data_IF_662626205130
#
_entry.id   IF_662626205130
#
_cell.length_a   1.000
_cell.length_b   1.000
_cell.length_c   1.000
_cell.angle_alpha   90.00
_cell.angle_beta   90.00
_cell.angle_gamma   90.00
#
_symmetry.space_group_name_H-M   'P 1'
#
loop_
_entity.id
_entity.type
_entity.pdbx_description
1 polymer ?
#
# COMPACT_ATOMS: atom_id res chain seq x y z
N UNK A 1 30.80 -27.04 -34.41
CA UNK A 1 29.84 -27.38 -33.09
C UNK A 1 29.11 -26.23 -32.80
N UNK A 2 29.76 -25.01 -32.73
CA UNK A 2 28.69 -24.15 -31.69
C UNK A 2 27.55 -23.07 -32.34
N UNK A 3 27.28 -23.76 -33.32
CA UNK A 3 25.78 -22.63 -34.10
C UNK A 3 25.05 -23.51 -33.75
N UNK A 4 24.48 -24.76 -33.67
CA UNK A 4 23.33 -25.11 -33.02
C UNK A 4 23.10 -24.99 -31.47
N UNK A 5 24.55 -25.04 -30.65
CA UNK A 5 23.93 -24.23 -29.48
C UNK A 5 23.81 -23.47 -29.17
N UNK A 6 24.23 -22.03 -29.90
CA UNK A 6 23.25 -21.12 -29.97
C UNK A 6 21.59 -20.85 -30.08
N UNK A 7 21.24 -21.27 -31.23
CA UNK A 7 20.33 -21.64 -31.90
C UNK A 7 19.38 -22.11 -30.64
N UNK A 8 19.56 -23.32 -30.29
CA UNK A 8 19.34 -23.95 -28.78
C UNK A 8 18.83 -22.73 -27.41
N UNK A 9 19.76 -22.05 -27.58
CA UNK A 9 20.12 -21.22 -26.35
C UNK A 9 18.50 -19.90 -26.68
N UNK A 10 18.64 -19.23 -27.89
CA UNK A 10 17.77 -18.16 -28.58
C UNK A 10 16.50 -18.72 -28.32
N UNK A 11 16.29 -20.49 -29.26
CA UNK A 11 15.24 -20.81 -28.52
C UNK A 11 14.49 -21.19 -27.24
N UNK A 12 15.21 -21.59 -26.21
CA UNK A 12 15.20 -21.62 -24.59
C UNK A 12 14.99 -20.12 -24.28
N UNK A 13 15.74 -18.59 -24.60
CA UNK A 13 15.49 -17.51 -23.92
C UNK A 13 13.66 -17.29 -24.97
N UNK A 14 13.38 -17.34 -26.04
CA UNK A 14 11.96 -17.13 -26.74
C UNK A 14 10.84 -18.06 -25.96
N UNK A 15 11.22 -19.42 -25.39
CA UNK A 15 10.22 -19.75 -25.10
C UNK A 15 10.12 -19.64 -23.14
N UNK A 16 11.16 -18.98 -23.19
CA UNK A 16 10.86 -18.25 -21.19
C UNK A 16 10.43 -16.48 -21.80
N UNK A 17 10.19 -15.80 -22.27
CA UNK A 17 10.01 -14.57 -22.67
C UNK A 17 8.55 -15.04 -22.90
N UNK A 18 7.75 -16.04 -23.70
CA UNK A 18 6.73 -16.32 -24.14
C UNK A 18 5.92 -16.45 -23.25
N UNK A 19 6.56 -17.73 -21.66
CA UNK A 19 5.85 -17.71 -20.50
C UNK A 19 6.00 -16.49 -20.07
N UNK A 20 7.22 -15.55 -19.50
CA UNK A 20 6.94 -14.24 -18.70
C UNK A 20 5.85 -13.39 -19.24
N UNK A 21 5.89 -13.64 -20.61
CA UNK A 21 4.26 -12.65 -21.34
C UNK A 21 3.44 -12.94 -20.43
N UNK A 22 3.07 -14.47 -20.86
CA UNK A 22 1.59 -15.11 -20.66
C UNK A 22 1.37 -14.75 -18.69
N UNK A 23 2.13 -15.51 -17.90
CA UNK A 23 1.98 -14.86 -16.25
C UNK A 23 2.12 -13.27 -16.58
N UNK A 24 2.75 -12.53 -16.94
CA UNK A 24 2.51 -11.16 -16.52
C UNK A 24 0.90 -10.39 -16.98
N UNK A 25 0.33 -11.35 -18.68
CA UNK A 25 -0.96 -11.06 -18.75
C UNK A 25 -2.08 -11.51 -17.78
N UNK A 26 -1.38 -12.66 -17.53
CA UNK A 26 -2.60 -13.27 -16.34
C UNK A 26 -2.34 -12.14 -14.89
N UNK A 27 -1.47 -12.12 -14.90
CA UNK A 27 -1.25 -11.34 -13.16
C UNK A 27 -1.59 -9.63 -13.42
N UNK A 28 -1.79 -9.23 -14.77
CA UNK A 28 -2.93 -7.93 -15.22
C UNK A 28 -4.31 -8.11 -14.82
N UNK A 29 -4.59 -9.01 -15.78
CA UNK A 29 -5.76 -9.59 -15.45
C UNK A 29 -6.86 -9.89 -14.20
N UNK A 30 -5.58 -10.41 -13.07
CA UNK A 30 -6.36 -10.62 -12.30
C UNK A 30 -6.24 -9.47 -11.07
N UNK A 31 -5.19 -8.55 -10.98
CA UNK A 31 -5.08 -7.31 -10.74
C UNK A 31 -5.88 -6.27 -10.81
N UNK A 32 -6.37 -6.33 -12.28
CA UNK A 32 -7.46 -5.14 -12.54
C UNK A 32 -8.54 -5.69 -12.12
N UNK A 33 -9.33 -6.96 -11.99
CA UNK A 33 -10.66 -7.37 -11.69
C UNK A 33 -10.51 -7.46 -10.05
N UNK A 34 -9.25 -7.36 -8.96
CA UNK A 34 -9.34 -7.04 -7.51
C UNK A 34 -9.78 -5.67 -8.01
N UNK A 35 -9.16 -4.49 -8.47
CA UNK A 35 -9.13 -3.04 -8.45
C UNK A 35 -10.16 -2.60 -8.99
N UNK A 36 -11.09 -3.16 -9.75
CA UNK A 36 -12.54 -2.90 -10.25
C UNK A 36 -13.33 -3.51 -8.63
N UNK A 37 -13.14 -4.37 -8.40
CA UNK A 37 -13.87 -4.98 -7.17
C UNK A 37 -13.67 -3.76 -6.18
N UNK A 38 -12.68 -3.49 -5.44
CA UNK A 38 -11.74 -2.20 -4.60
C UNK A 38 -13.10 -0.81 -5.28
N UNK A 39 -13.18 -0.52 -6.50
CA UNK A 39 -13.32 0.64 -6.83
C UNK A 39 -14.98 0.61 -6.32
N UNK A 40 -15.61 -0.17 -7.57
CA UNK A 40 -17.40 -0.66 -6.88
C UNK A 40 -17.67 -0.78 -5.82
N UNK A 41 -16.82 -1.51 -4.94
CA UNK A 41 -17.28 -1.35 -3.27
C UNK A 41 -17.16 0.07 -3.02
N UNK A 42 -16.18 0.90 -3.24
CA UNK A 42 -15.60 1.99 -2.72
C UNK A 42 -17.06 2.92 -2.98
N UNK A 43 -17.45 2.85 -4.17
CA UNK A 43 -18.64 4.28 -4.74
C UNK A 43 -19.33 3.13 -3.92
N UNK A 44 -19.86 2.61 -3.79
CA UNK A 44 -21.28 1.86 -2.64
C UNK A 44 -20.87 1.87 -1.53
N UNK A 45 -19.95 2.17 -0.92
CA UNK A 45 -19.02 2.85 0.34
C UNK A 45 -19.64 4.42 0.47
N UNK A 46 -18.96 5.38 -0.75
CA UNK A 46 -19.34 6.53 -0.89
C UNK A 46 -20.80 7.03 -1.52
N UNK A 47 -21.69 6.11 -1.75
CA UNK A 47 -22.54 6.44 -1.80
C UNK A 47 -23.60 6.16 -0.53
N UNK A 48 -23.68 5.42 0.20
CA UNK A 48 -24.48 4.89 1.26
C UNK A 48 -23.65 5.91 2.51
N UNK A 49 -22.93 6.24 2.47
CA UNK A 49 -22.44 7.24 3.56
C UNK A 49 -22.44 8.51 3.07
N UNK A 50 -22.39 9.13 1.91
CA UNK A 50 -22.26 10.18 1.68
C UNK A 50 -20.58 10.17 0.99
N UNK A 51 -20.68 11.55 0.12
CA UNK A 51 -19.28 11.83 -1.04
C UNK A 51 -18.17 12.66 0.08
N UNK A 52 -18.79 13.35 1.03
CA UNK A 52 -17.87 14.69 2.12
C UNK A 52 -17.47 13.07 3.56
N UNK A 53 -17.81 12.00 3.74
CA UNK A 53 -17.59 11.05 4.58
C UNK A 53 -16.88 10.01 4.20
N UNK A 54 -16.83 10.03 2.98
CA UNK A 54 -15.41 8.46 2.35
C UNK A 54 -14.76 9.57 1.32
N UNK A 55 -13.17 10.15 1.90
CA UNK A 55 -12.78 11.18 1.20
C UNK A 55 -11.08 11.26 2.37
N UNK A 56 -10.21 11.91 0.93
CA UNK A 56 -9.06 12.58 1.92
C UNK A 56 -9.16 13.32 3.03
N UNK A 57 -10.19 13.85 3.33
CA UNK A 57 -10.31 15.28 4.20
C UNK A 57 -11.10 14.23 5.54
N UNK A 58 -10.74 13.23 5.29
CA UNK A 58 -11.23 12.03 6.25
C UNK A 58 -9.82 11.72 7.50
N UNK A 59 -8.92 11.56 6.47
CA UNK A 59 -8.03 10.95 6.74
C UNK A 59 -7.08 11.43 8.13
N UNK A 60 -6.70 10.68 9.05
CA UNK A 60 -5.73 11.19 10.27
C UNK A 60 -4.50 12.39 10.05
N UNK A 61 -4.09 13.13 10.77
CA UNK A 61 -2.98 14.01 10.80
C UNK A 61 -1.98 12.98 10.80
N UNK A 62 -1.80 11.91 11.49
CA UNK A 62 -0.89 11.09 11.50
C UNK A 62 -0.96 9.48 10.70
N UNK A 63 -1.06 9.56 9.57
CA UNK A 63 -1.28 8.71 8.97
C UNK A 63 -0.07 7.94 8.46
N UNK A 64 -0.05 6.83 8.90
CA UNK A 64 1.08 5.99 8.93
C UNK A 64 1.10 4.79 7.45
N UNK A 65 2.29 4.63 7.08
CA UNK A 65 2.07 3.54 6.01
C UNK A 65 1.73 2.11 6.74
N UNK A 66 0.97 1.01 5.99
CA UNK A 66 0.93 -0.26 6.56
C UNK A 66 1.69 -1.32 6.09
N UNK A 67 2.12 -1.16 4.52
CA UNK A 67 3.30 -1.48 3.56
C UNK A 67 3.59 -1.08 3.16
N UNK A 68 4.97 -1.27 2.98
CA UNK A 68 5.77 -0.83 2.31
C UNK A 68 6.59 -1.88 1.14
N UNK A 69 7.35 -0.44 0.39
CA UNK A 69 8.06 -1.84 -0.55
C UNK A 69 9.52 -1.29 -0.29
N UNK A 70 10.42 -2.71 -0.63
CA UNK A 70 11.95 -2.34 0.45
C UNK A 70 12.65 -2.84 -1.39
N UNK A 71 13.04 -2.42 -2.21
CA UNK A 71 14.09 -2.44 -2.97
C UNK A 71 15.57 -3.05 -2.91
N UNK A 72 15.80 -4.56 -3.55
CA UNK A 72 17.07 -4.88 -3.09
C UNK A 72 17.66 -5.44 -4.38
N UNK A 73 18.93 -4.93 -4.69
CA UNK A 73 19.82 -5.49 -5.83
C UNK A 73 20.13 -7.39 -5.55
N UNK A 74 19.70 -8.08 -6.67
CA UNK A 74 20.19 -9.04 -6.34
C UNK A 74 21.99 -9.40 -7.02
N UNK A 75 22.23 -10.38 -6.69
CA UNK A 75 23.78 -10.76 -7.30
C UNK A 75 23.69 -10.62 -8.89
N UNK A 76 22.24 -10.79 -9.43
CA UNK A 76 22.74 -10.94 -10.85
C UNK A 76 22.54 -9.29 -11.22
N UNK A 77 22.43 -8.38 -11.27
CA UNK A 77 22.29 -6.75 -11.57
C UNK A 77 20.89 -6.62 -11.97
N UNK A 78 20.20 -7.70 -10.87
CA UNK A 78 18.76 -7.26 -11.25
C UNK A 78 17.91 -6.71 -10.14
N UNK A 79 16.91 -5.98 -10.04
CA UNK A 79 16.26 -5.12 -8.71
C UNK A 79 15.02 -5.84 -8.45
N UNK A 80 14.77 -6.48 -7.43
CA UNK A 80 14.05 -7.32 -7.05
C UNK A 80 13.36 -6.01 -5.71
N UNK A 81 11.68 -6.26 -5.66
CA UNK A 81 10.97 -5.76 -5.05
C UNK A 81 10.05 -6.88 -3.68
N UNK A 82 10.14 -6.22 -2.66
CA UNK A 82 9.64 -7.09 -2.03
C UNK A 82 8.62 -6.29 -0.78
N UNK A 83 7.40 -6.84 -0.77
CA UNK A 83 6.17 -5.85 -0.38
C UNK A 83 6.87 -6.22 1.15
N UNK A 84 6.75 -5.46 2.56
CA UNK A 84 7.03 -5.83 3.99
C UNK A 84 5.83 -4.89 4.43
N UNK A 85 5.46 -5.56 5.60
CA UNK A 85 4.33 -4.44 6.84
C UNK A 85 5.12 -3.54 7.12
N UNK A 86 4.72 -2.69 7.53
CA UNK A 86 5.06 -1.25 8.44
C UNK A 86 5.68 -1.29 9.80
N UNK A 87 6.25 -1.99 9.98
CA UNK A 87 6.79 -2.24 11.42
C UNK A 87 7.26 -0.53 11.75
N UNK A 88 7.52 -0.27 12.92
CA UNK A 88 7.45 1.30 13.46
C UNK A 88 9.23 1.56 13.40
N UNK A 89 9.81 1.78 12.25
CA UNK A 89 10.88 1.92 11.75
C UNK A 89 10.83 3.20 10.42
N UNK A 90 10.63 4.38 11.29
CA UNK A 90 11.01 5.83 10.76
C UNK A 90 11.24 5.84 10.07
N UNK A 91 10.99 6.37 8.71
CA UNK A 91 11.48 6.94 7.47
C UNK A 91 12.31 8.63 8.05
N UNK A 92 13.15 8.83 7.96
CA UNK A 92 14.07 9.89 8.37
C UNK A 92 13.24 11.23 8.10
N UNK A 93 12.61 11.84 8.88
CA UNK A 93 11.83 13.17 9.33
C UNK A 93 12.93 14.19 8.56
N UNK A 94 12.64 14.38 7.11
CA UNK A 94 13.60 15.49 6.05
C UNK A 94 12.43 16.52 6.03
N UNK A 95 12.14 17.27 7.10
CA UNK A 95 11.36 19.07 7.05
C UNK A 95 11.29 19.74 8.45
N UNK A 96 11.45 21.01 8.56
CA UNK A 96 11.22 21.50 9.28
C UNK A 96 10.21 21.37 10.45
N UNK A 97 9.96 21.13 11.37
CA UNK A 97 8.69 21.54 12.08
C UNK A 97 8.15 22.72 13.08
N UNK A 98 7.06 23.47 11.80
CA UNK A 98 6.69 24.30 12.20
C UNK A 98 6.49 24.83 13.53
N UNK A 99 6.80 25.67 14.35
CA UNK A 99 6.56 25.68 15.84
C UNK A 99 4.86 26.23 16.16
N UNK A 100 4.15 25.31 16.44
CA UNK A 100 3.00 25.99 17.01
C UNK A 100 2.91 26.78 18.10
N UNK A 101 2.93 28.15 18.18
CA UNK A 101 2.37 28.95 19.07
C UNK A 101 0.83 29.32 19.11
N UNK A 102 0.07 29.06 19.91
CA UNK A 102 0.50 29.37 21.47
C UNK A 102 -0.63 28.83 22.28
N UNK A 103 -0.44 28.01 23.54
CA UNK A 103 -1.09 27.45 24.52
C UNK A 103 -1.20 28.51 25.42
N UNK A 104 -2.85 28.29 25.82
CA UNK A 104 -3.68 29.21 26.77
C UNK A 104 -3.42 27.87 28.14
N UNK A 105 -3.02 28.77 29.05
CA UNK A 105 -2.42 28.43 30.54
C UNK A 105 -3.61 27.41 31.35
N UNK A 106 -3.34 25.81 31.48
CA UNK A 106 -3.95 24.68 32.53
C UNK A 106 -2.82 24.19 33.05
N UNK A 107 -3.33 23.43 34.00
CA UNK A 107 -2.11 22.82 34.88
C UNK A 107 -1.99 21.50 34.44
N UNK A 108 -0.10 21.37 34.27
CA UNK A 108 0.80 20.33 34.13
C UNK A 108 -0.09 18.90 34.38
N UNK A 109 -0.28 18.58 32.98
CA UNK A 109 0.18 16.77 33.12
C UNK A 109 1.06 16.74 31.90
N UNK A 110 2.24 15.88 32.51
CA UNK A 110 3.44 15.09 31.93
C UNK A 110 3.02 14.65 30.75
N UNK A 111 3.29 14.75 29.71
CA UNK A 111 3.24 13.54 28.54
C UNK A 111 4.53 12.84 28.65
N UNK A 112 4.08 11.35 29.48
CA UNK A 112 4.53 10.23 29.80
C UNK A 112 4.69 9.65 27.64
N UNK A 113 6.23 9.44 27.38
CA UNK A 113 6.20 8.67 26.22
C UNK A 113 5.36 7.33 25.74
N UNK A 114 4.12 7.86 25.43
CA UNK A 114 3.37 6.76 25.09
C UNK A 114 3.77 5.46 24.14
N UNK A 115 4.05 4.08 24.56
CA UNK A 115 4.80 3.37 24.10
C UNK A 115 4.13 2.79 22.81
N UNK A 116 4.41 2.43 21.83
CA UNK A 116 4.73 1.09 20.26
C UNK A 116 3.00 1.52 20.39
N UNK A 117 2.51 1.94 19.86
CA UNK A 117 1.06 2.18 19.01
C UNK A 117 1.50 0.97 18.13
N UNK A 118 0.05 -0.40 18.58
CA UNK A 118 -0.55 -0.67 17.00
C UNK A 118 -0.69 -0.20 16.36
N UNK A 119 -0.51 -0.35 14.97
CA UNK A 119 -1.04 0.37 13.38
C UNK A 119 -2.53 0.08 13.63
N UNK A 120 -2.89 1.63 13.89
CA UNK A 120 -4.42 1.97 13.88
C UNK A 120 -5.54 1.32 13.18
N UNK A 121 -6.50 0.31 12.71
CA UNK A 121 -7.12 0.23 11.44
C UNK A 121 -7.57 2.00 11.07
N UNK A 122 -7.32 2.12 8.80
CA UNK A 122 -7.34 3.15 8.59
C UNK A 122 -9.07 2.92 8.45
N UNK A 123 -9.56 2.16 8.61
CA UNK A 123 -11.28 2.42 8.35
C UNK A 123 -11.58 3.41 9.54
N UNK A 124 -10.94 3.62 10.67
CA UNK A 124 -11.45 4.20 12.25
C UNK A 124 -11.50 5.83 11.27
N UNK A 125 -10.74 6.01 10.18
CA UNK A 125 -10.59 7.45 9.92
C UNK A 125 -12.01 7.93 9.33
N UNK A 126 -12.93 6.85 8.93
CA UNK A 126 -14.31 6.91 8.55
C UNK A 126 -15.23 6.92 9.22
N UNK A 127 -14.92 6.96 10.89
CA UNK A 127 -16.09 6.95 11.90
C UNK A 127 -15.84 5.54 12.38
N UNK A 128 -16.86 5.48 13.48
CA UNK A 128 -17.43 4.33 14.33
C UNK A 128 -17.92 2.77 13.69
N UNK A 129 -19.25 3.67 12.39
CA UNK A 129 -19.74 2.91 11.86
C UNK A 129 -19.40 2.62 10.29
N UNK A 130 -18.19 1.86 10.22
CA UNK A 130 -17.67 1.14 8.65
C UNK A 130 -18.69 0.33 8.00
N UNK A 131 -19.15 1.32 6.86
CA UNK A 131 -19.99 0.44 6.28
C UNK A 131 -19.00 -1.38 5.41
N UNK A 132 -20.09 -2.35 5.35
CA UNK A 132 -19.55 -3.50 4.72
C UNK A 132 -18.88 -3.22 3.30
N UNK A 133 -19.30 -2.36 2.57
CA UNK A 133 -18.45 -1.94 1.62
C UNK A 133 -17.45 -1.24 1.35
N UNK A 134 -17.53 -0.54 2.66
CA UNK A 134 -16.16 0.21 2.23
C UNK A 134 -14.63 -0.56 3.44
N UNK A 135 -15.37 -2.10 3.91
CA UNK A 135 -14.06 -3.02 4.71
C UNK A 135 -13.98 -3.93 3.25
N UNK A 136 -14.77 -4.00 2.62
CA UNK A 136 -14.86 -4.74 1.21
C UNK A 136 -13.57 -4.14 0.28
N UNK A 137 -14.15 -2.54 0.03
CA UNK A 137 -12.91 -2.38 -0.71
C UNK A 137 -11.58 -2.31 0.19
N UNK A 138 -11.58 -1.84 0.93
CA UNK A 138 -10.26 -2.42 1.49
C UNK A 138 -8.98 -3.65 1.53
N UNK A 139 -10.20 -4.63 1.53
CA UNK A 139 -9.76 -5.99 1.31
C UNK A 139 -9.57 -6.41 -0.49
N UNK A 140 -10.45 -5.80 -0.82
CA UNK A 140 -9.99 -6.12 -2.43
C UNK A 140 -8.75 -5.46 -2.90
N UNK A 141 -8.40 -3.98 -2.22
CA UNK A 141 -7.38 -3.06 -2.41
C UNK A 141 -5.93 -3.89 -1.72
N UNK A 142 -5.90 -4.45 -0.48
CA UNK A 142 -4.81 -5.32 -0.25
C UNK A 142 -4.27 -6.18 -0.62
N UNK A 143 -5.59 -7.55 -1.60
CA UNK A 143 -5.44 -8.41 -2.31
C UNK A 143 -5.07 -8.37 -3.76
N UNK A 144 -5.04 -7.21 -3.96
CA UNK A 144 -4.45 -6.45 -5.41
C UNK A 144 -3.11 -6.45 -5.62
#
# INVERSE_FOLDING_TARGET
MAAPDLRAELDSLFLQLLGDLEELEAKRAALNARVEEGWLSLAKARYAMGAKSVGPLQYASHMEPQVCVRASEAQDGIQTFRVVRADAQTPEEVGPREAALRRRKGPMKTPEPESSAVPQDPLHWFGILVPHSLRQAQASFRDA
#
